data_IF_745780093158
#
_entry.id   IF_745780093158
#
_cell.length_a   1.000
_cell.length_b   1.000
_cell.length_c   1.000
_cell.angle_alpha   90.00
_cell.angle_beta   90.00
_cell.angle_gamma   90.00
#
_symmetry.space_group_name_H-M   'P 1'
#
loop_
_entity.id
_entity.type
_entity.pdbx_description
1 polymer ?
#
# COMPACT_ATOMS: atom_id res chain seq x y z
N UNK A 1 1.93 -18.35 -7.09
CA UNK A 1 2.59 -17.06 -7.71
C UNK A 1 1.70 -17.48 -9.53
N UNK A 2 2.58 -18.72 -9.93
CA UNK A 2 2.68 -19.04 -11.00
C UNK A 2 1.04 -18.89 -12.03
N UNK A 3 0.24 -19.68 -11.54
CA UNK A 3 -1.16 -19.55 -11.42
C UNK A 3 -1.97 -18.61 -12.14
N UNK A 4 -1.62 -17.16 -10.89
CA UNK A 4 -2.34 -16.50 -10.79
C UNK A 4 -1.57 -15.19 -11.55
N UNK A 5 -0.41 -15.50 -12.32
CA UNK A 5 0.40 -14.57 -13.25
C UNK A 5 0.08 -15.20 -14.62
N UNK A 6 -0.47 -15.79 -14.64
CA UNK A 6 -0.90 -16.51 -16.47
C UNK A 6 -2.11 -16.27 -16.09
N UNK A 7 -3.28 -16.15 -15.28
CA UNK A 7 -5.05 -15.74 -15.27
C UNK A 7 -5.11 -14.30 -15.70
N UNK A 8 -4.03 -13.95 -15.07
CA UNK A 8 -4.57 -12.05 -14.80
C UNK A 8 -4.67 -11.25 -15.99
N UNK A 9 -3.31 -11.79 -17.30
CA UNK A 9 -3.61 -11.05 -18.51
C UNK A 9 -4.45 -11.71 -19.22
N UNK A 10 -5.16 -13.00 -19.36
CA UNK A 10 -6.27 -13.64 -19.66
C UNK A 10 -7.76 -13.32 -19.14
N UNK A 11 -8.16 -12.86 -17.75
CA UNK A 11 -8.98 -12.41 -17.39
C UNK A 11 -9.26 -11.07 -17.29
N UNK A 12 -8.05 -10.23 -17.77
CA UNK A 12 -7.73 -8.88 -17.61
C UNK A 12 -8.72 -8.18 -17.10
N UNK A 13 -9.36 -8.49 -15.63
CA UNK A 13 -9.84 -7.02 -14.83
C UNK A 13 -9.20 -6.70 -13.55
N UNK A 14 -9.52 -5.12 -13.23
CA UNK A 14 -8.31 -4.79 -12.15
C UNK A 14 -8.78 -5.63 -10.92
N UNK A 15 -9.52 -6.32 -10.57
CA UNK A 15 -9.49 -7.80 -9.60
C UNK A 15 -8.09 -8.81 -9.58
N UNK A 16 -8.21 -9.19 -10.63
CA UNK A 16 -7.49 -9.71 -11.13
C UNK A 16 -5.92 -9.42 -11.03
N UNK A 17 -5.73 -8.41 -11.62
CA UNK A 17 -4.43 -7.90 -11.50
C UNK A 17 -3.73 -7.06 -10.08
N UNK A 18 -5.33 -6.56 -9.38
CA UNK A 18 -5.07 -6.92 -8.03
C UNK A 18 -4.44 -8.21 -7.31
N UNK A 19 -5.18 -9.19 -7.10
CA UNK A 19 -4.59 -10.23 -6.33
C UNK A 19 -3.17 -10.77 -7.15
N UNK A 20 -3.12 -10.88 -8.01
CA UNK A 20 -1.38 -11.23 -8.63
C UNK A 20 -0.72 -9.88 -7.57
N UNK A 21 -0.82 -8.89 -7.58
CA UNK A 21 0.12 -7.59 -7.43
C UNK A 21 0.36 -8.01 -5.73
N UNK A 22 -0.90 -8.59 -5.13
CA UNK A 22 -0.74 -9.04 -3.77
C UNK A 22 -0.29 -10.10 -3.59
N UNK A 23 -0.41 -10.92 -3.59
CA UNK A 23 0.78 -12.19 -3.95
C UNK A 23 1.90 -12.14 -4.22
N UNK A 24 2.81 -10.84 -5.32
CA UNK A 24 3.99 -10.30 -5.42
C UNK A 24 4.35 -9.76 -4.44
N UNK A 25 3.71 -8.88 -3.89
CA UNK A 25 4.00 -8.26 -2.56
C UNK A 25 4.25 -9.37 -1.23
N UNK A 26 3.45 -9.86 -1.17
CA UNK A 26 3.57 -11.28 -0.04
C UNK A 26 4.71 -11.72 -0.46
N UNK A 27 5.26 -12.27 -1.72
CA UNK A 27 6.29 -12.86 -2.24
C UNK A 27 7.57 -12.23 -1.78
N UNK A 28 7.90 -11.22 -1.97
CA UNK A 28 8.88 -9.87 -1.30
C UNK A 28 9.49 -9.48 -2.94
N UNK A 29 8.35 -9.67 -4.20
CA UNK A 29 8.38 -9.20 -5.20
C UNK A 29 8.06 -7.81 -5.62
N UNK A 30 8.25 -6.59 -4.75
CA UNK A 30 7.43 -5.33 -4.71
C UNK A 30 7.30 -4.64 -5.68
N UNK A 31 8.66 -4.59 -6.76
CA UNK A 31 8.65 -4.15 -7.86
C UNK A 31 7.77 -4.82 -9.07
N UNK A 32 7.93 -6.15 -8.91
CA UNK A 32 6.83 -6.46 -9.79
C UNK A 32 5.28 -6.42 -9.74
N UNK A 33 4.72 -6.55 -8.37
CA UNK A 33 3.84 -5.91 -7.69
C UNK A 33 3.42 -4.34 -8.49
N UNK A 34 4.42 -3.58 -7.83
CA UNK A 34 4.07 -2.31 -8.05
C UNK A 34 3.64 -2.28 -9.96
N UNK A 35 4.36 -2.78 -10.79
CA UNK A 35 4.09 -2.98 -12.42
C UNK A 35 2.61 -3.41 -12.38
N UNK A 36 2.26 -4.79 -11.62
CA UNK A 36 0.99 -5.13 -11.74
C UNK A 36 0.29 -4.29 -11.59
N UNK A 37 0.01 -3.58 -10.22
CA UNK A 37 -0.90 -2.71 -9.70
C UNK A 37 -1.43 -1.58 -10.71
N UNK A 38 0.03 -0.81 -11.44
CA UNK A 38 0.27 -0.12 -12.80
C UNK A 38 -1.17 -0.48 -13.63
N UNK A 39 -1.08 -1.67 -13.72
CA UNK A 39 -2.14 -2.47 -14.80
C UNK A 39 -3.46 -2.19 -14.34
N UNK A 40 -3.60 -2.60 -12.97
CA UNK A 40 -5.00 -2.77 -12.45
C UNK A 40 -5.50 -1.22 -12.41
N UNK A 41 -4.56 -0.15 -12.42
CA UNK A 41 -5.05 1.18 -12.10
C UNK A 41 -5.31 1.98 -13.60
N UNK A 42 -4.88 1.24 -14.82
CA UNK A 42 -5.36 1.43 -16.21
C UNK A 42 -7.06 1.33 -16.13
N UNK A 43 -7.04 -0.18 -15.71
CA UNK A 43 -7.98 -0.73 -15.87
C UNK A 43 -9.76 0.06 -14.90
N UNK A 44 -9.06 0.15 -13.60
CA UNK A 44 -9.80 1.30 -12.65
C UNK A 44 -9.14 2.53 -12.51
N UNK A 45 -9.18 3.65 -13.18
CA UNK A 45 -8.25 4.71 -12.88
C UNK A 45 -8.96 5.23 -11.59
N UNK A 46 -7.93 5.63 -10.22
CA UNK A 46 -8.44 6.28 -9.02
C UNK A 46 -9.28 5.28 -8.12
N UNK A 47 -8.79 4.12 -8.09
CA UNK A 47 -9.36 2.99 -7.37
C UNK A 47 -8.62 2.98 -5.90
N UNK A 48 -8.86 3.27 -4.84
CA UNK A 48 -8.10 3.66 -3.48
C UNK A 48 -7.73 2.26 -3.32
N UNK A 49 -8.08 0.98 -3.32
CA UNK A 49 -8.04 0.11 -2.71
C UNK A 49 -6.44 -0.67 -3.71
N UNK A 50 -6.59 0.21 -5.12
CA UNK A 50 -5.45 -0.91 -6.16
C UNK A 50 -4.28 0.30 -5.55
N UNK A 51 -4.14 1.76 -5.44
CA UNK A 51 -3.63 2.91 -5.03
C UNK A 51 -2.80 2.68 -3.36
N UNK A 52 -3.68 2.09 -2.86
CA UNK A 52 -3.14 1.38 -1.40
C UNK A 52 -2.73 -0.01 -1.37
N UNK A 53 -2.61 -0.82 -2.41
CA UNK A 53 -2.32 -1.75 -2.46
C UNK A 53 -0.53 -1.35 -2.75
N UNK A 54 -0.47 -0.54 -4.36
CA UNK A 54 0.48 0.26 -4.60
C UNK A 54 1.67 0.67 -3.75
N UNK A 55 0.70 1.46 -3.07
CA UNK A 55 1.57 2.50 -1.78
C UNK A 55 2.17 1.50 -0.93
N UNK A 56 2.09 0.36 -0.44
CA UNK A 56 2.16 -0.81 0.45
C UNK A 56 3.53 -1.33 0.07
N UNK A 57 3.45 -1.52 -1.38
CA UNK A 57 4.60 -2.55 -1.74
C UNK A 57 5.58 -1.70 -2.03
N UNK A 58 5.35 -0.34 -2.58
CA UNK A 58 6.12 0.51 -2.91
C UNK A 58 7.24 1.04 -1.06
N UNK A 59 6.50 1.01 -0.26
CA UNK A 59 6.92 1.50 1.09
C UNK A 59 7.84 0.54 1.67
N UNK A 60 7.54 -0.78 1.30
CA UNK A 60 8.52 -2.25 1.46
C UNK A 60 9.32 -2.30 0.95
N UNK A 61 9.78 -2.06 -0.89
CA UNK A 61 10.87 -1.87 -0.98
C UNK A 61 11.63 -0.29 -0.52
N UNK A 62 11.08 0.14 0.45
CA UNK A 62 11.80 1.42 0.71
C UNK A 62 11.48 2.81 -0.78
N UNK A 63 10.59 2.82 -1.50
CA UNK A 63 11.08 3.29 -2.32
C UNK A 63 9.48 4.52 -1.95
N UNK A 64 10.15 5.47 -1.10
CA UNK A 64 9.51 6.59 -1.04
C UNK A 64 9.23 7.74 -2.13
N UNK A 65 9.57 7.51 -2.87
CA UNK A 65 8.99 8.45 -4.48
C UNK A 65 7.81 8.13 -4.69
N UNK A 66 7.75 6.38 -4.72
CA UNK A 66 6.06 6.07 -5.59
C UNK A 66 5.23 6.02 -4.30
N UNK A 67 5.63 5.70 -3.38
CA UNK A 67 4.40 5.00 -1.79
C UNK A 67 4.24 6.77 -1.60
N UNK A 68 4.87 8.05 -1.17
CA UNK A 68 4.17 9.45 -0.70
C UNK A 68 3.21 9.76 -1.50
N UNK A 69 3.04 9.95 -2.70
CA UNK A 69 2.35 10.60 -3.52
C UNK A 69 1.02 9.79 -3.52
N UNK A 70 1.14 8.88 -3.54
CA UNK A 70 -0.18 7.84 -3.06
C UNK A 70 -0.76 8.35 -2.05
N UNK A 71 -0.03 7.92 -0.83
CA UNK A 71 -0.63 8.04 0.30
C UNK A 71 -1.02 9.35 0.18
N UNK A 72 -0.19 10.30 0.31
CA UNK A 72 -0.84 11.34 0.28
C UNK A 72 -2.76 11.87 -0.63
N UNK A 73 -2.97 11.33 -1.76
CA UNK A 73 -4.08 10.94 -2.64
C UNK A 73 -4.89 10.46 -1.83
N UNK A 74 -4.75 9.52 -1.45
CA UNK A 74 -5.34 8.60 -0.38
C UNK A 74 -6.25 9.84 0.89
N UNK A 75 -5.09 10.28 0.86
CA UNK A 75 -5.17 11.02 2.46
C UNK A 75 -6.26 12.44 2.34
N UNK A 76 -6.08 12.55 0.99
CA UNK A 76 -7.06 13.58 0.85
C UNK A 76 -7.88 13.59 -0.18
N UNK A 77 -8.77 11.87 -0.07
CA UNK A 77 -9.93 11.68 -0.80
C UNK A 77 -11.25 11.44 0.01
N UNK A 78 -12.01 11.97 -0.35
CA UNK A 78 -12.90 12.39 0.99
C UNK A 78 -14.18 10.40 0.80
N UNK A 79 -13.87 10.06 -0.27
CA UNK A 79 -14.38 9.34 -0.02
C UNK A 79 -13.45 7.67 0.71
N UNK A 80 -12.17 8.16 1.28
CA UNK A 80 -11.23 7.16 2.23
C UNK A 80 -12.16 6.67 3.03
N UNK A 81 -12.55 5.45 3.09
CA UNK A 81 -12.68 4.85 4.11
C UNK A 81 -11.38 4.54 5.12
N UNK A 82 -11.92 3.44 5.84
CA UNK A 82 -10.61 3.17 7.65
C UNK A 82 -9.82 2.31 7.24
N UNK A 83 -10.17 1.58 6.24
CA UNK A 83 -9.24 0.51 5.74
C UNK A 83 -7.88 1.06 4.74
N UNK A 84 -8.35 2.34 4.07
CA UNK A 84 -7.34 2.96 3.38
C UNK A 84 -6.29 3.49 4.72
N UNK A 85 -7.15 4.72 5.47
CA UNK A 85 -6.69 5.31 6.08
C UNK A 85 -5.28 4.21 6.97
N UNK A 86 -5.86 3.26 7.61
CA UNK A 86 -4.43 1.96 8.29
C UNK A 86 -3.65 1.77 6.98
N UNK A 87 -3.73 1.62 5.96
CA UNK A 87 -2.59 1.51 4.87
C UNK A 87 -1.84 2.53 4.93
N UNK A 88 -2.28 3.78 4.72
CA UNK A 88 -1.82 5.25 5.13
C UNK A 88 -1.10 5.05 6.34
N UNK A 89 -1.53 4.84 7.67
CA UNK A 89 -0.73 4.93 8.75
C UNK A 89 0.29 3.64 8.68
N UNK A 90 0.44 2.86 8.16
CA UNK A 90 0.86 1.68 8.07
C UNK A 90 2.22 2.28 7.02
N UNK A 91 2.21 2.89 5.95
CA UNK A 91 3.13 3.31 4.52
C UNK A 91 4.13 4.18 5.30
N UNK A 92 3.66 5.21 6.25
CA UNK A 92 4.35 6.16 6.71
C UNK A 92 5.15 5.61 7.54
N UNK A 93 4.61 4.34 8.47
CA UNK A 93 5.72 3.46 9.91
C UNK A 93 6.52 3.22 8.60
N UNK A 94 6.31 2.02 7.88
CA UNK A 94 7.23 1.81 6.79
C UNK A 94 8.73 2.03 6.28
N UNK A 95 7.96 3.71 6.33
CA UNK A 95 8.98 4.93 5.59
C UNK A 95 9.70 5.83 6.41
N UNK A 96 8.99 5.00 7.74
CA UNK A 96 9.87 5.96 8.82
C UNK A 96 9.91 7.18 9.35
N UNK A 97 8.19 7.51 8.41
CA UNK A 97 7.68 8.77 8.74
C UNK A 97 6.58 8.83 9.70
N UNK A 98 6.79 7.98 11.19
CA UNK A 98 6.08 8.12 12.13
C UNK A 98 5.56 9.21 12.24
N UNK A 99 5.94 10.42 12.43
CA UNK A 99 5.86 11.40 13.13
C UNK A 99 4.53 12.22 12.93
N UNK A 100 5.27 12.40 10.80
CA UNK A 100 3.94 13.02 9.96
C UNK A 100 2.44 12.45 10.56
N UNK A 101 2.12 11.33 10.60
CA UNK A 101 0.72 10.56 10.76
C UNK A 101 1.05 11.14 12.50
N UNK A 102 1.83 11.49 13.52
CA UNK A 102 0.99 11.79 14.71
C UNK A 102 0.61 12.90 15.14
N UNK A 103 1.59 13.99 14.01
CA UNK A 103 0.95 15.17 13.79
C UNK A 103 0.05 15.26 13.51
N UNK A 104 -0.90 14.99 12.60
CA UNK A 104 -2.54 14.72 11.77
C UNK A 104 -2.93 13.20 12.00
N UNK A 105 -3.44 12.80 13.10
CA UNK A 105 -4.06 11.39 12.81
C UNK A 105 -5.49 11.29 11.76
N UNK A 106 -5.34 10.22 11.31
CA UNK A 106 -6.54 10.00 10.39
C UNK A 106 -7.75 10.11 11.11
N UNK A 107 -8.59 10.67 10.75
CA UNK A 107 -9.79 10.75 11.62
C UNK A 107 -10.45 9.90 10.96
N UNK A 108 -11.12 9.38 12.45
CA UNK A 108 -12.28 8.02 12.46
C UNK A 108 -11.28 6.63 12.96
N UNK A 109 -9.92 6.98 13.40
CA UNK A 109 -8.99 5.67 13.93
C UNK A 109 -8.56 6.42 15.07
N UNK A 110 -8.65 5.39 16.25
CA UNK A 110 -8.32 5.57 17.27
C UNK A 110 -6.43 5.97 17.53
N UNK A 111 -6.00 7.05 18.57
CA UNK A 111 -4.03 6.92 18.54
C UNK A 111 -3.96 5.55 18.81
N UNK A 112 -4.80 4.65 19.93
CA UNK A 112 -3.90 3.44 20.25
C UNK A 112 -3.77 2.83 18.99
N UNK A 113 -4.77 2.62 18.10
CA UNK A 113 -4.63 1.87 16.87
C UNK A 113 -3.31 2.34 16.01
N UNK A 114 -3.61 3.52 15.64
CA UNK A 114 -2.67 4.40 14.65
C UNK A 114 -1.39 4.28 15.48
N UNK A 115 -0.66 3.97 16.52
CA UNK A 115 0.36 3.87 17.63
C UNK A 115 0.58 2.37 17.24
N UNK A 116 -0.35 1.45 17.49
CA UNK A 116 -0.20 -0.04 17.08
C UNK A 116 0.25 -0.37 15.74
N UNK A 117 -0.23 0.44 14.68
CA UNK A 117 0.36 0.25 13.80
C UNK A 117 1.31 0.98 13.24
N UNK A 118 2.42 1.55 13.76
CA UNK A 118 2.97 2.59 13.15
C UNK A 118 4.29 2.04 14.08
N UNK A 119 4.40 0.73 15.41
CA UNK A 119 5.18 -0.30 16.18
C UNK A 119 5.40 -0.99 15.20
N UNK A 120 4.23 -1.57 15.05
CA UNK A 120 4.35 -3.36 14.03
C UNK A 120 5.39 -2.64 12.63
N UNK A 121 4.93 -1.53 11.71
CA UNK A 121 5.59 -1.01 10.91
C UNK A 121 7.14 -1.08 10.97
N UNK A 122 7.27 -0.16 12.00
CA UNK A 122 9.07 0.24 12.67
C UNK A 122 9.58 -1.59 12.59
N UNK A 123 8.87 -2.13 13.41
CA UNK A 123 9.47 -3.67 13.51
C UNK A 123 9.37 -4.64 12.15
N UNK A 124 9.18 -4.06 11.09
CA UNK A 124 9.22 -4.59 9.48
C UNK A 124 10.16 -3.70 9.04
N UNK A 125 9.86 -2.38 9.04
CA UNK A 125 11.68 -1.71 8.69
C UNK A 125 12.66 -2.08 9.23
N UNK A 126 12.87 -2.26 10.32
CA UNK A 126 14.40 -3.11 11.00
C UNK A 126 14.83 -4.20 10.68
N UNK A 127 13.77 -4.88 10.33
CA UNK A 127 13.61 -6.17 9.77
C UNK A 127 14.36 -6.62 8.28
N UNK A 128 14.20 -5.38 7.43
CA UNK A 128 14.50 -5.67 6.29
C UNK A 128 15.92 -4.47 5.90
N UNK A 129 16.16 -4.08 7.13
CA UNK A 129 17.86 -3.03 6.82
C UNK A 129 18.80 -3.76 7.51
N UNK A 130 18.76 -5.17 8.06
CA UNK A 130 19.93 -5.64 8.04
C UNK A 130 20.25 -7.15 7.03
#
# INVERSE_FOLDING_TARGET
MRALAQAAPLVNTSSAYIRLGVAQTFAGQTAEAQTTFAQALKLAPGDLDVESNMALAAALEGNSTTALPLVQKISAATNAQLHHKRNVVVVYGLLGQADQVRASPPIGLATKEVNTLLARARTIRSKGST
#
